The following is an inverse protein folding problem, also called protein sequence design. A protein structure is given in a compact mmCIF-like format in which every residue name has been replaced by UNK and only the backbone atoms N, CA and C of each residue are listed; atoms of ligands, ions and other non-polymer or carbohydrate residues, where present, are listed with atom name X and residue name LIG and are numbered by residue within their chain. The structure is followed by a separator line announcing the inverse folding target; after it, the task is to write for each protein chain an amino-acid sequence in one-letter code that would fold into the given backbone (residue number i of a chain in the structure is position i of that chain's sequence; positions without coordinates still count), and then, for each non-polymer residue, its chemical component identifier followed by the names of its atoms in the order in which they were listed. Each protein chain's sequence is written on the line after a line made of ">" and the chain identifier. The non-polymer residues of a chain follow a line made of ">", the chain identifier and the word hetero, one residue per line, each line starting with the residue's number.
data_IF_322670688177
#
_entry.id   IF_322670688177
#
_cell.length_a   1.000
_cell.length_b   1.000
_cell.length_c   1.000
_cell.angle_alpha   90.00
_cell.angle_beta   90.00
_cell.angle_gamma   90.00
#
_symmetry.space_group_name_H-M   'P 1'
#
loop_
_entity.id
_entity.type
_entity.pdbx_description
1 polymer ?
#
# COMPACT_ATOMS: atom_id res chain seq x y z
N UNK A 1 10.43 22.22 28.76
CA UNK A 1 9.31 21.27 28.70
C UNK A 1 9.20 20.90 27.48
N UNK A 2 8.18 19.77 27.20
CA UNK A 2 7.68 19.47 26.00
C UNK A 2 6.50 20.20 25.70
N UNK A 3 6.70 21.31 24.23
CA UNK A 3 5.38 21.67 24.05
C UNK A 3 4.09 20.44 23.74
N UNK A 4 2.83 20.72 23.71
CA UNK A 4 2.13 19.37 23.60
C UNK A 4 1.02 20.74 22.82
N UNK A 5 0.35 19.90 21.89
CA UNK A 5 -0.64 20.29 21.04
C UNK A 5 -1.87 19.28 20.83
N UNK A 6 -3.53 19.59 21.08
CA UNK A 6 -4.42 19.26 20.60
C UNK A 6 -4.81 18.76 19.31
N UNK A 7 -4.64 17.55 18.91
CA UNK A 7 -5.60 17.46 17.48
C UNK A 7 -6.61 16.60 17.74
N UNK A 8 -7.50 16.41 16.41
CA UNK A 8 -8.62 15.78 16.40
C UNK A 8 -8.50 14.39 15.26
N UNK A 9 -8.06 13.40 15.62
CA UNK A 9 -8.26 11.89 14.94
C UNK A 9 -9.73 11.19 15.07
N UNK A 10 -10.60 11.05 13.72
CA UNK A 10 -11.59 10.68 13.46
C UNK A 10 -12.68 10.96 14.93
N UNK A 11 -12.68 12.52 15.14
CA UNK A 11 -13.57 12.85 16.14
C UNK A 11 -12.80 13.26 17.55
N UNK A 12 -12.20 12.27 18.18
CA UNK A 12 -11.94 11.96 19.23
C UNK A 12 -10.46 13.19 19.61
N UNK A 13 -10.12 13.80 20.79
CA UNK A 13 -9.11 14.55 20.96
C UNK A 13 -8.09 13.91 21.17
N UNK A 14 -6.69 14.11 21.19
CA UNK A 14 -5.37 13.52 21.48
C UNK A 14 -4.27 14.74 22.02
N UNK A 15 -3.83 14.75 23.01
CA UNK A 15 -2.78 15.68 23.34
C UNK A 15 -1.33 15.06 22.91
N UNK A 16 -0.79 15.82 21.97
CA UNK A 16 0.73 14.71 21.51
C UNK A 16 1.51 16.42 21.40
N UNK A 17 3.31 15.53 21.34
CA UNK A 17 3.89 16.24 21.24
C UNK A 17 4.18 16.93 19.53
N UNK A 18 4.13 18.80 19.70
CA UNK A 18 4.63 19.73 18.96
C UNK A 18 5.02 19.22 18.14
N UNK A 19 6.27 18.74 18.45
CA UNK A 19 7.20 18.66 17.11
C UNK A 19 7.48 17.33 16.71
N UNK A 20 6.00 17.02 16.42
CA UNK A 20 5.89 15.55 15.56
C UNK A 20 5.04 15.73 14.26
N UNK A 21 5.06 14.93 13.06
CA UNK A 21 4.56 15.11 11.91
C UNK A 21 3.17 14.36 12.33
N UNK A 22 2.19 14.99 11.68
CA UNK A 22 0.86 14.14 11.09
C UNK A 22 0.98 12.54 11.54
N UNK A 23 1.79 11.68 10.70
CA UNK A 23 1.89 10.34 10.82
C UNK A 23 2.44 9.76 11.79
N UNK A 24 3.88 10.49 12.57
CA UNK A 24 4.00 9.97 13.75
C UNK A 24 3.19 10.80 15.35
N UNK A 25 2.40 11.80 15.16
CA UNK A 25 1.72 12.00 16.03
C UNK A 25 0.37 11.01 16.25
N UNK A 26 -0.05 10.65 15.26
CA UNK A 26 -1.19 9.05 15.10
C UNK A 26 -0.56 8.12 15.68
N UNK A 27 0.36 7.28 15.30
CA UNK A 27 1.38 6.83 15.58
C UNK A 27 2.05 6.74 17.72
N UNK A 28 2.04 7.70 17.71
CA UNK A 28 2.07 8.53 19.26
C UNK A 28 0.68 8.21 20.24
N UNK A 29 -0.47 8.45 19.58
CA UNK A 29 -1.61 8.47 19.86
C UNK A 29 -2.16 6.99 19.64
N UNK A 30 -1.47 5.57 19.73
CA UNK A 30 -1.73 4.63 19.36
C UNK A 30 -2.50 4.01 18.57
N UNK A 31 -2.37 4.46 16.97
CA UNK A 31 -2.77 4.30 16.19
C UNK A 31 -1.57 3.41 15.55
N UNK A 32 -1.88 1.72 14.84
CA UNK A 32 -1.22 1.41 14.21
C UNK A 32 -1.65 1.39 12.12
N UNK A 33 -0.23 2.35 11.69
CA UNK A 33 -0.64 2.43 10.23
C UNK A 33 -0.34 1.39 9.53
N UNK A 34 -1.03 0.47 9.04
CA UNK A 34 -1.48 -0.51 8.19
C UNK A 34 -1.53 0.11 6.69
N UNK A 35 -1.60 1.29 6.37
CA UNK A 35 -1.83 1.55 5.62
C UNK A 35 -1.20 3.50 5.21
N UNK A 36 -1.32 4.07 4.04
CA UNK A 36 -0.70 5.19 4.36
C UNK A 36 0.85 5.72 4.72
N UNK A 37 1.81 4.59 5.11
CA UNK A 37 2.90 4.00 5.87
C UNK A 37 3.94 4.02 5.10
N UNK A 38 3.87 4.55 3.09
CA UNK A 38 4.97 3.77 2.52
C UNK A 38 6.74 4.44 3.12
N UNK A 39 7.29 4.97 2.39
CA UNK A 39 8.38 5.57 2.61
C UNK A 39 8.77 6.54 3.38
N UNK A 40 7.65 7.32 4.12
CA UNK A 40 7.64 8.13 5.53
C UNK A 40 8.51 9.09 5.58
N UNK A 41 8.94 9.36 3.85
CA UNK A 41 10.19 10.42 3.72
C UNK A 41 9.92 11.38 2.93
N UNK A 42 8.62 11.71 2.43
CA UNK A 42 7.66 12.41 1.29
C UNK A 42 7.59 12.18 0.37
N UNK A 43 8.09 11.18 -0.65
CA UNK A 43 8.43 10.72 -1.89
C UNK A 43 7.39 9.97 -2.55
N UNK A 44 6.92 8.74 -1.73
CA UNK A 44 6.03 7.52 -2.30
C UNK A 44 4.17 8.18 -2.51
N UNK A 45 4.21 9.14 -1.72
CA UNK A 45 2.75 10.01 -1.49
C UNK A 45 1.43 9.19 -0.98
N UNK A 46 2.02 7.80 -0.44
CA UNK A 46 0.83 7.29 0.32
C UNK A 46 0.71 7.77 1.33
N UNK A 47 0.86 8.66 2.18
CA UNK A 47 0.19 9.44 3.08
C UNK A 47 -0.25 10.41 3.08
N UNK A 48 -0.45 11.06 1.29
CA UNK A 48 -1.55 11.99 1.14
C UNK A 48 -2.47 11.94 1.93
N UNK A 49 -3.08 13.28 2.81
CA UNK A 49 -4.09 13.49 3.31
C UNK A 49 -4.85 14.64 3.74
N UNK A 50 -5.91 15.63 4.06
CA UNK A 50 -6.61 16.38 4.84
C UNK A 50 -6.43 16.75 5.90
N UNK A 51 -6.10 18.19 6.19
CA UNK A 51 -6.72 18.29 7.67
C UNK A 51 -7.35 20.00 7.64
N UNK A 52 -8.17 20.26 8.95
CA UNK A 52 -8.43 21.36 9.09
C UNK A 52 -8.31 21.82 10.21
N UNK A 53 -7.87 23.47 10.17
CA UNK A 53 -7.72 23.95 11.77
C UNK A 53 -8.78 24.66 12.36
N UNK A 54 -9.04 24.35 13.32
CA UNK A 54 -10.65 24.91 13.98
C UNK A 54 -10.55 26.08 13.60
N UNK A 55 -11.75 27.04 13.01
CA UNK A 55 -12.25 28.12 13.14
C UNK A 55 -11.83 28.42 11.91
N UNK A 56 -10.78 27.49 10.95
CA UNK A 56 -10.66 27.86 9.91
C UNK A 56 -11.66 26.91 8.91
N UNK A 57 -12.30 27.52 7.43
CA UNK A 57 -13.21 26.63 6.53
C UNK A 57 -12.39 26.16 5.24
N UNK A 58 -11.13 26.29 5.31
CA UNK A 58 -10.28 25.99 4.31
C UNK A 58 -10.12 24.57 4.85
N UNK A 59 -9.54 23.64 3.68
CA UNK A 59 -9.25 22.43 3.79
C UNK A 59 -7.60 22.08 2.82
N UNK A 60 -7.02 21.81 3.95
CA UNK A 60 -5.41 21.74 3.09
C UNK A 60 -5.62 20.07 3.18
N UNK A 61 -4.22 20.02 1.69
CA UNK A 61 -3.66 18.69 1.39
C UNK A 61 -2.36 18.65 1.94
N UNK A 62 -1.89 17.58 2.38
CA UNK A 62 -0.78 17.80 2.96
C UNK A 62 0.71 16.08 3.10
N UNK A 63 0.98 15.85 3.14
CA UNK A 63 1.83 14.93 3.28
C UNK A 63 2.05 14.17 4.58
N UNK A 64 1.25 13.79 5.68
CA UNK A 64 1.23 12.96 6.78
C UNK A 64 2.78 12.76 7.20
N UNK A 65 3.35 12.23 6.48
CA UNK A 65 4.78 12.51 6.89
C UNK A 65 5.89 13.15 7.26
N UNK A 66 5.34 14.80 6.56
CA UNK A 66 6.81 15.50 5.96
C UNK A 66 5.60 16.90 6.89
N UNK A 67 4.44 16.87 7.09
CA UNK A 67 3.65 17.54 8.04
C UNK A 67 3.60 18.05 9.12
N UNK A 68 3.75 18.78 10.25
CA UNK A 68 4.12 19.03 11.27
C UNK A 68 2.46 18.61 12.20
N UNK A 69 2.26 18.11 13.12
CA UNK A 69 0.48 18.74 13.96
C UNK A 69 0.80 20.62 14.79
N UNK A 70 -0.61 20.87 14.43
CA UNK A 70 -0.41 21.85 14.78
C UNK A 70 -1.76 22.22 16.20
N UNK A 71 -1.93 22.60 16.53
CA UNK A 71 -2.85 22.89 17.77
C UNK A 71 -4.31 23.39 17.11
N UNK A 72 -5.38 22.17 17.78
CA UNK A 72 -6.41 22.11 16.97
C UNK A 72 -6.61 21.72 15.74
N UNK A 73 -5.82 20.83 15.11
CA UNK A 73 -5.91 20.25 13.71
C UNK A 73 -6.93 19.30 13.58
N UNK A 74 -7.85 18.92 13.12
CA UNK A 74 -8.76 18.20 12.77
C UNK A 74 -7.83 17.27 11.44
N UNK A 75 -7.84 15.85 11.48
CA UNK A 75 -7.14 14.89 10.75
C UNK A 75 -8.11 14.21 10.07
N UNK A 76 -7.77 13.87 9.05
CA UNK A 76 -8.63 12.83 8.25
C UNK A 76 -8.01 11.40 8.54
N UNK A 77 -8.48 10.06 7.91
CA UNK A 77 -7.64 8.94 7.49
C UNK A 77 -6.39 8.64 6.85
N UNK A 78 -5.63 8.24 7.09
CA UNK A 78 -4.11 7.60 6.31
C UNK A 78 -4.85 6.42 4.89
N UNK A 79 -4.59 6.73 3.82
CA UNK A 79 -5.00 7.43 2.53
C UNK A 79 -6.59 8.11 3.20
N UNK A 80 -6.55 9.42 2.72
CA UNK A 80 -7.81 10.03 2.98
C UNK A 80 -8.82 9.64 1.84
N UNK A 81 -8.25 9.21 0.57
CA UNK A 81 -9.44 9.25 -0.42
C UNK A 81 -9.87 8.21 -0.57
N UNK A 82 -11.44 7.77 -0.65
CA UNK A 82 -12.35 7.50 -0.38
C UNK A 82 -12.22 6.18 -1.44
N UNK A 83 -11.33 4.83 -0.91
CA UNK A 83 -10.81 3.66 -2.00
C UNK A 83 -12.52 2.55 -1.87
N UNK A 84 -13.49 2.53 -2.68
CA UNK A 84 -14.08 1.64 -2.86
C UNK A 84 -13.89 0.01 -2.81
N UNK A 85 -13.64 -0.53 -1.55
CA UNK A 85 -13.47 -1.74 -1.78
C UNK A 85 -14.01 -2.71 -1.83
N UNK A 86 -14.60 -3.49 -2.82
CA UNK A 86 -15.42 -4.36 -2.97
C UNK A 86 -14.84 -5.94 -1.93
N UNK A 87 -15.72 -6.27 -1.11
CA UNK A 87 -15.36 -7.70 -0.69
C UNK A 87 -15.89 -8.73 -1.60
N UNK A 88 -14.81 -9.69 -1.92
CA UNK A 88 -14.88 -10.85 -2.93
C UNK A 88 -13.79 -11.79 -2.04
N UNK A 89 -14.24 -13.17 -2.36
CA UNK A 89 -13.59 -14.33 -2.12
C UNK A 89 -12.79 -14.64 -3.11
N UNK A 90 -11.75 -14.61 -3.02
CA UNK A 90 -10.27 -15.36 -4.11
C UNK A 90 -11.00 -16.32 -4.87
N UNK A 91 -11.17 -17.54 -4.03
CA UNK A 91 -11.18 -18.77 -4.57
C UNK A 91 -12.61 -18.83 -5.57
N UNK A 92 -13.40 -18.17 -4.88
CA UNK A 92 -14.93 -18.30 -6.14
C UNK A 92 -14.98 -17.87 -7.18
N UNK A 93 -13.70 -16.97 -7.46
CA UNK A 93 -13.73 -15.86 -8.64
C UNK A 93 -13.08 -16.26 -9.57
N UNK A 94 -13.42 -16.43 -10.87
CA UNK A 94 -12.64 -17.09 -12.44
C UNK A 94 -12.58 -15.56 -13.01
N UNK A 95 -10.78 -16.13 -13.46
CA UNK A 95 -10.24 -14.58 -14.41
C UNK A 95 -11.04 -14.61 -15.45
N UNK A 96 -12.19 -14.23 -15.48
CA UNK A 96 -13.17 -13.53 -16.56
C UNK A 96 -12.70 -12.28 -16.36
N UNK A 97 -13.46 -11.99 -17.82
CA UNK A 97 -13.56 -10.29 -17.38
C UNK A 97 -15.01 -9.66 -17.10
N UNK A 98 -15.95 -10.58 -17.19
CA UNK A 98 -17.02 -10.58 -15.99
C UNK A 98 -17.10 -10.52 -14.28
N UNK A 99 -15.67 -10.83 -14.23
CA UNK A 99 -15.16 -10.15 -12.60
C UNK A 99 -14.86 -8.85 -12.32
N UNK A 100 -14.62 -7.59 -13.52
CA UNK A 100 -14.21 -6.55 -13.27
C UNK A 100 -16.32 -5.58 -13.30
N UNK A 101 -16.80 -6.45 -14.39
CA UNK A 101 -17.88 -6.21 -14.93
C UNK A 101 -18.91 -5.96 -12.82
N UNK A 102 -18.68 -7.34 -12.20
CA UNK A 102 -19.49 -7.43 -11.36
C UNK A 102 -18.64 -6.65 -10.02
N UNK A 103 -17.37 -6.69 -9.82
CA UNK A 103 -16.87 -6.00 -8.63
C UNK A 103 -16.78 -4.63 -8.96
N UNK A 104 -16.37 -3.84 -9.64
CA UNK A 104 -16.08 -2.80 -10.21
C UNK A 104 -16.73 -1.86 -11.25
N UNK A 105 -17.69 -2.02 -11.35
CA UNK A 105 -18.76 -1.74 -12.87
C UNK A 105 -18.41 -0.54 -13.77
N UNK A 106 -17.50 0.91 -12.51
CA UNK A 106 -17.74 1.77 -12.92
C UNK A 106 -16.32 2.13 -14.00
N UNK A 107 -15.28 0.69 -14.02
CA UNK A 107 -14.20 1.27 -14.99
C UNK A 107 -14.95 1.42 -16.37
N UNK A 108 -15.89 0.82 -16.89
CA UNK A 108 -17.09 0.90 -18.02
C UNK A 108 -17.61 2.43 -18.14
N UNK A 109 -17.15 3.70 -16.65
CA UNK A 109 -17.78 4.45 -16.87
C UNK A 109 -16.30 5.41 -17.57
N UNK A 110 -14.90 5.05 -17.52
CA UNK A 110 -13.79 5.78 -18.12
C UNK A 110 -13.67 6.58 -19.17
N UNK A 111 -13.69 7.99 -18.66
CA UNK A 111 -14.19 8.82 -20.34
C UNK A 111 -12.16 8.84 -21.09
N UNK A 112 -11.26 8.22 -20.82
CA UNK A 112 -9.94 8.45 -20.89
C UNK A 112 -9.39 9.83 -20.53
N UNK A 113 -9.84 10.64 -19.93
CA UNK A 113 -9.26 11.64 -19.94
C UNK A 113 -7.86 11.87 -18.94
N UNK A 114 -6.78 10.60 -18.70
CA UNK A 114 -5.86 10.75 -18.48
C UNK A 114 -5.53 11.14 -17.20
N UNK A 115 -6.51 11.77 -16.30
CA UNK A 115 -6.49 12.20 -14.79
C UNK A 115 -5.85 11.46 -14.02
N UNK A 116 -5.69 10.56 -13.93
CA UNK A 116 -5.34 9.47 -13.01
C UNK A 116 -4.10 8.81 -13.68
N UNK A 117 -3.78 9.14 -15.24
CA UNK A 117 -2.07 8.49 -14.90
C UNK A 117 -0.81 10.02 -14.84
N UNK A 118 -1.42 11.10 -15.42
CA UNK A 118 -1.03 12.15 -14.54
C UNK A 118 -0.30 12.41 -13.35
N UNK A 119 -1.80 12.20 -12.51
CA UNK A 119 -1.88 12.39 -10.99
C UNK A 119 -0.71 11.26 -10.32
N UNK A 120 -0.24 10.16 -11.01
CA UNK A 120 0.14 9.37 -10.55
C UNK A 120 1.72 9.66 -9.89
N UNK A 121 2.13 8.98 -8.32
CA UNK A 121 3.40 9.54 -7.66
C UNK A 121 4.45 8.17 -7.98
N UNK A 122 3.86 7.18 -8.73
CA UNK A 122 4.76 6.34 -8.92
C UNK A 122 5.28 6.11 -10.56
N UNK A 123 4.71 7.47 -11.26
CA UNK A 123 4.87 7.27 -12.81
C UNK A 123 3.81 6.08 -13.53
N UNK A 124 3.06 5.49 -13.07
CA UNK A 124 2.48 4.66 -13.39
C UNK A 124 1.01 4.54 -14.92
N UNK A 125 1.74 4.02 -15.67
CA UNK A 125 0.65 4.08 -16.67
C UNK A 125 -1.33 3.96 -16.19
N UNK A 126 -1.63 4.55 -15.31
CA UNK A 126 -3.00 4.31 -14.20
C UNK A 126 -3.49 4.01 -15.53
N UNK A 127 -4.00 4.89 -16.66
CA UNK A 127 -5.63 5.24 -17.56
C UNK A 127 -5.33 3.68 -18.44
N UNK A 128 -4.03 3.05 -18.93
CA UNK A 128 -3.49 2.02 -19.50
C UNK A 128 -3.71 0.54 -18.67
N UNK A 129 -3.74 0.50 -17.36
CA UNK A 129 -3.91 -0.86 -16.49
C UNK A 129 -5.04 -1.09 -16.60
N UNK A 130 -6.20 0.03 -16.84
CA UNK A 130 -7.80 0.33 -16.44
C UNK A 130 -8.15 -0.18 -17.46
N UNK A 131 -7.84 0.20 -18.79
CA UNK A 131 -7.94 -0.19 -19.91
C UNK A 131 -7.58 -1.97 -20.36
N UNK A 132 -6.85 -2.50 -19.70
CA UNK A 132 -6.39 -3.95 -19.72
C UNK A 132 -7.45 -4.52 -18.79
N UNK A 133 -7.98 -3.92 -17.81
CA UNK A 133 -8.52 -4.66 -16.67
C UNK A 133 -9.96 -4.76 -17.12
N UNK A 134 -11.17 -3.87 -18.13
CA UNK A 134 -11.88 -4.06 -18.89
C UNK A 134 -11.74 -5.25 -19.98
N UNK A 135 -10.66 -5.23 -20.55
CA UNK A 135 -10.79 -6.66 -21.72
C UNK A 135 -10.63 -7.62 -20.67
N UNK A 136 -10.31 -7.97 -19.73
CA UNK A 136 -9.52 -8.60 -18.66
C UNK A 136 -8.86 -9.74 -19.15
N UNK A 137 -7.48 -8.67 -19.70
CA UNK A 137 -6.31 -8.85 -19.69
C UNK A 137 -5.26 -8.52 -18.51
N UNK A 138 -5.80 -9.55 -17.52
CA UNK A 138 -5.21 -9.55 -16.04
C UNK A 138 -3.45 -9.36 -16.00
N UNK A 139 -3.07 -10.30 -16.49
CA UNK A 139 -1.61 -9.99 -17.08
C UNK A 139 -0.86 -8.92 -17.00
N UNK A 140 -1.49 -7.82 -18.12
CA UNK A 140 -0.34 -6.83 -19.00
C UNK A 140 -1.13 -5.54 -17.63
N UNK A 141 -2.63 -6.15 -17.25
CA UNK A 141 -2.98 -4.89 -15.88
C UNK A 141 -2.30 -5.37 -14.69
N UNK A 142 -1.67 -6.30 -14.12
CA UNK A 142 -0.83 -6.72 -13.09
C UNK A 142 0.44 -6.37 -13.52
N UNK A 143 1.19 -6.32 -13.93
CA UNK A 143 2.62 -6.45 -14.66
C UNK A 143 2.77 -4.79 -14.80
N UNK A 144 1.88 -3.94 -15.46
CA UNK A 144 1.84 -2.76 -15.17
C UNK A 144 1.29 -1.84 -14.27
N UNK A 145 0.63 -2.30 -13.15
CA UNK A 145 0.31 -1.64 -11.80
C UNK A 145 0.87 -2.12 -10.98
N UNK A 146 2.24 -3.06 -10.68
CA UNK A 146 3.08 -3.69 -9.85
C UNK A 146 3.51 -2.83 -9.14
N UNK A 147 4.01 -1.65 -9.00
CA UNK A 147 4.27 -0.60 -8.78
C UNK A 147 3.75 -0.03 -7.52
N UNK A 148 2.14 -0.31 -7.47
CA UNK A 148 1.27 0.56 -7.24
C UNK A 148 1.17 0.53 -5.68
N UNK A 149 1.52 1.49 -5.28
CA UNK A 149 1.71 2.16 -3.70
C UNK A 149 0.31 2.44 -2.94
N UNK A 150 -0.55 2.13 -3.56
CA UNK A 150 -2.26 2.17 -3.10
C UNK A 150 -2.43 3.93 -2.43
N UNK A 151 -2.14 4.65 -3.03
CA UNK A 151 -1.94 6.16 -2.24
C UNK A 151 -3.33 7.01 -2.83
N UNK A 152 -3.79 6.12 -3.85
CA UNK A 152 -5.49 6.82 -3.98
C UNK A 152 -5.61 7.75 -4.99
N UNK A 153 -4.55 8.68 -5.28
CA UNK A 153 -4.59 9.85 -5.86
C UNK A 153 -5.75 9.98 -7.19
N UNK A 154 -4.63 9.10 -8.20
CA UNK A 154 -5.55 8.42 -9.08
C UNK A 154 -7.17 8.78 -9.05
N UNK A 155 -7.45 8.16 -7.84
CA UNK A 155 -9.32 7.35 -7.70
C UNK A 155 -9.67 8.77 -6.81
N UNK A 156 -9.06 9.84 -6.51
CA UNK A 156 -9.60 11.01 -5.94
C UNK A 156 -9.44 12.32 -7.63
N UNK A 157 -8.66 11.21 -8.42
CA UNK A 157 -8.79 12.74 -9.55
C UNK A 157 -9.22 12.01 -10.55
N UNK A 158 -10.15 11.01 -10.45
CA UNK A 158 -11.48 10.18 -11.27
C UNK A 158 -12.93 10.87 -11.27
N UNK A 159 -13.11 11.53 -12.15
CA UNK A 159 -14.46 12.10 -12.45
C UNK A 159 -15.64 10.98 -12.88
N UNK A 160 -15.08 10.07 -13.43
CA UNK A 160 -16.15 8.89 -13.58
C UNK A 160 -15.83 7.59 -11.35
N UNK A 161 -15.02 8.09 -10.39
CA UNK A 161 -15.23 7.67 -8.91
C UNK A 161 -14.38 5.89 -9.31
N UNK A 162 -13.69 6.04 -10.03
CA UNK A 162 -13.17 5.33 -10.23
C UNK A 162 -11.74 4.52 -9.30
N UNK A 163 -11.79 3.30 -8.18
CA UNK A 163 -10.98 2.64 -7.41
C UNK A 163 -9.83 2.06 -8.59
N UNK A 164 -9.04 2.68 -8.94
CA UNK A 164 -7.97 2.19 -9.75
C UNK A 164 -6.85 1.55 -8.85
N UNK A 165 -6.61 1.34 -7.77
CA UNK A 165 -5.85 0.79 -7.13
C UNK A 165 -6.21 -0.60 -6.67
N UNK A 166 -7.65 -0.51 -6.24
CA UNK A 166 -8.56 -1.66 -5.93
C UNK A 166 -8.57 -2.30 -7.29
N UNK A 167 -9.09 -1.65 -7.90
CA UNK A 167 -8.99 -2.85 -9.75
C UNK A 167 -7.51 -3.48 -9.91
N UNK A 168 -6.38 -2.81 -9.85
CA UNK A 168 -5.22 -3.44 -10.15
C UNK A 168 -4.76 -4.28 -8.79
N UNK A 169 -5.53 -4.69 -7.84
CA UNK A 169 -5.41 -5.42 -6.67
C UNK A 169 -5.76 -6.48 -7.22
N UNK A 170 -7.49 -6.20 -7.34
CA UNK A 170 -7.47 -7.89 -7.88
C UNK A 170 -7.44 -8.49 -9.18
N UNK A 171 -6.92 -7.55 -10.62
CA UNK A 171 -6.61 -8.00 -11.36
C UNK A 171 -4.64 -8.77 -11.23
N UNK A 172 -4.02 -8.50 -10.24
CA UNK A 172 -2.60 -8.59 -9.75
C UNK A 172 -2.86 -10.20 -8.63
N UNK A 173 -3.83 -10.21 -7.82
CA UNK A 173 -4.51 -11.54 -7.29
C UNK A 173 -5.04 -12.72 -7.97
N UNK A 174 -6.08 -11.99 -9.67
CA UNK A 174 -6.45 -13.12 -10.39
C UNK A 174 -5.12 -13.47 -10.87
N UNK A 175 -4.72 -12.46 -11.44
CA UNK A 175 -2.92 -13.29 -12.72
C UNK A 175 -2.47 -14.08 -11.54
N UNK A 176 -1.74 -13.44 -10.39
CA UNK A 176 -0.70 -14.45 -9.31
C UNK A 176 -1.70 -15.54 -9.06
N UNK A 177 -2.85 -15.87 -9.36
CA UNK A 177 -3.56 -17.01 -8.61
C UNK A 177 -3.69 -18.07 -9.21
N UNK A 178 -4.09 -17.21 -10.88
CA UNK A 178 -5.00 -18.96 -12.04
C UNK A 178 -4.18 -18.42 -13.34
N UNK A 179 -3.53 -17.15 -13.54
CA UNK A 179 -2.56 -16.86 -15.07
C UNK A 179 -1.22 -17.22 -14.73
N UNK A 180 -0.62 -16.83 -13.55
CA UNK A 180 1.19 -17.03 -13.79
C UNK A 180 1.22 -18.29 -13.43
N UNK A 181 2.35 -18.88 -14.29
CA UNK A 181 2.84 -20.86 -13.69
C UNK A 181 3.36 -20.60 -12.08
N UNK A 182 2.88 -21.86 -11.78
CA UNK A 182 3.39 -22.44 -10.68
C UNK A 182 4.45 -22.06 -10.44
N UNK A 183 5.07 -22.00 -9.22
CA UNK A 183 6.64 -21.39 -9.08
C UNK A 183 7.20 -23.09 -8.54
N UNK A 184 7.47 -23.79 -8.60
CA UNK A 184 7.68 -25.06 -8.45
C UNK A 184 9.29 -25.23 -7.27
N UNK A 185 10.21 -24.52 -7.81
CA UNK A 185 11.35 -23.89 -6.95
C UNK A 185 11.06 -23.85 -5.86
N UNK A 186 9.74 -22.46 -5.41
CA UNK A 186 9.47 -22.22 -4.31
C UNK A 186 8.54 -23.24 -3.60
N UNK A 187 7.67 -24.15 -4.27
CA UNK A 187 7.03 -25.26 -3.67
C UNK A 187 8.41 -26.88 -3.01
N UNK A 188 9.30 -26.71 -3.77
CA UNK A 188 10.27 -27.34 -3.23
C UNK A 188 11.19 -26.74 -2.04
N UNK A 189 11.44 -25.62 -1.97
CA UNK A 189 11.59 -25.15 -0.74
C UNK A 189 10.52 -25.19 0.24
N UNK A 190 9.18 -25.05 0.08
CA UNK A 190 8.46 -25.08 1.27
C UNK A 190 8.02 -26.27 1.44
N UNK A 191 8.77 -27.32 0.86
CA UNK A 191 8.71 -29.13 1.19
C UNK A 191 10.10 -29.43 1.82
N UNK A 192 10.89 -28.39 1.59
CA UNK A 192 12.28 -29.22 2.22
C UNK A 192 12.04 -28.64 3.75
N UNK A 193 11.41 -27.28 3.87
CA UNK A 193 11.32 -26.71 4.96
C UNK A 193 9.99 -27.43 5.87
N UNK A 194 9.48 -27.95 5.21
CA UNK A 194 8.14 -28.91 5.91
C UNK A 194 8.95 -30.42 6.64
N UNK A 195 10.24 -30.76 5.61
CA UNK A 195 10.49 -31.75 6.03
C UNK A 195 11.72 -31.71 6.96
N UNK A 196 11.26 -30.57 7.68
CA UNK A 196 12.92 -30.39 8.72
C UNK A 196 14.36 -30.30 8.00
N UNK A 197 14.12 -30.10 6.90
CA UNK A 197 15.73 -30.17 6.42
C UNK A 197 17.17 -28.99 6.53
N UNK A 198 16.21 -28.33 7.04
CA UNK A 198 17.28 -26.66 7.93
C UNK A 198 16.68 -26.84 9.28
N UNK A 199 15.99 -27.47 10.29
CA UNK A 199 16.10 -27.41 11.86
C UNK A 199 17.23 -27.97 12.56
N UNK A 200 18.33 -28.71 11.35
CA UNK A 200 19.75 -29.04 12.47
C UNK A 200 20.62 -28.26 11.77
N UNK A 201 20.52 -27.71 10.74
CA UNK A 201 21.58 -26.68 10.49
C UNK A 201 21.32 -25.44 11.01
N UNK A 202 19.98 -25.12 11.52
CA UNK A 202 19.37 -23.86 12.32
C UNK A 202 20.11 -23.83 13.63
N UNK A 203 19.60 -25.05 14.43
CA UNK A 203 19.83 -25.58 15.39
C UNK A 203 21.61 -25.22 16.02
N UNK A 204 22.37 -25.55 14.93
CA UNK A 204 23.89 -25.72 14.87
C UNK A 204 24.02 -23.85 14.55
N UNK A 205 23.52 -23.52 14.12
CA UNK A 205 24.20 -21.65 14.07
C UNK A 205 23.69 -21.11 15.59
N UNK A 206 22.28 -21.71 15.88
CA UNK A 206 22.06 -20.69 17.17
C UNK A 206 22.96 -21.29 18.29
N UNK A 207 23.67 -22.79 18.46
CA UNK A 207 24.53 -22.74 19.73
C UNK A 207 26.11 -22.83 19.41
N UNK A 208 26.39 -22.15 18.30
CA UNK A 208 28.07 -21.70 18.17
C UNK A 208 27.86 -19.94 18.83
N UNK A 209 29.63 -19.86 18.99
CA UNK A 209 29.60 -18.61 19.62
C UNK A 209 29.45 -17.58 18.59
N UNK A 210 30.08 -16.49 18.95
CA UNK A 210 29.94 -15.23 17.80
C UNK A 210 31.00 -15.01 16.91
N UNK A 211 32.22 -16.00 17.14
CA UNK A 211 33.61 -15.95 16.83
C UNK A 211 33.65 -16.90 15.53
N UNK A 212 32.95 -18.15 15.98
CA UNK A 212 32.37 -18.87 14.75
C UNK A 212 31.57 -18.36 14.00
N UNK A 213 30.39 -17.89 14.26
CA UNK A 213 29.12 -17.69 13.50
C UNK A 213 30.10 -16.45 12.11
N UNK A 214 30.91 -15.62 12.90
CA UNK A 214 31.78 -14.44 11.73
C UNK A 214 32.57 -14.85 11.07
N UNK A 215 33.18 -16.03 11.60
CA UNK A 215 34.34 -17.03 10.81
C UNK A 215 33.34 -17.34 9.48
N UNK A 216 32.15 -18.44 10.10
CA UNK A 216 31.02 -18.44 8.54
C UNK A 216 30.93 -17.24 7.81
N UNK A 217 30.28 -16.26 8.09
CA UNK A 217 29.59 -15.12 7.31
C UNK A 217 31.22 -14.66 6.33
N UNK A 218 32.54 -14.55 7.33
CA UNK A 218 33.65 -13.91 5.78
C UNK A 218 33.66 -14.92 5.29
N UNK A 219 33.50 -16.36 5.20
CA UNK A 219 34.06 -17.44 4.02
C UNK A 219 32.62 -17.76 2.71
N UNK A 220 31.22 -16.60 3.38
CA UNK A 220 30.44 -17.11 2.66
C UNK A 220 30.75 -16.58 0.80
N UNK A 221 30.30 -16.94 0.00
CA UNK A 221 30.29 -16.76 -1.42
C UNK A 221 29.57 -15.19 -1.55
N UNK A 222 29.97 -14.05 -1.63
CA UNK A 222 29.67 -12.76 -1.73
C UNK A 222 29.20 -12.55 -3.29
N UNK A 223 28.18 -11.94 -3.86
CA UNK A 223 28.08 -11.74 -5.24
C UNK A 223 28.49 -10.34 -5.50
N UNK A 224 29.11 -10.29 -6.24
CA UNK A 224 30.38 -9.29 -6.80
C UNK A 224 29.29 -8.31 -7.57
#
# INVERSE_FOLDING_TARGET
>A
MEHTVDIYLFGKRYTVPDNLTIMRAMEYAGYELVRGCGCRNGFCGACATIYRIKGDRELHFCLACQTKVENNMYLAMLPFFPLVKQPYDLEKLDPAQQVMMELYPEIYQCIGCNACTKSCTQGLKVMQYIAWAQRGEFAKCAEASFDCVMCGVCSARCPAGISHPQVAMLARRLNGKYLEPFCQHLAERVQEIKDGKWEEPIRQLMNMGDEDIRALYNQREIEK
#
